data_IF_937031825056
#
_entry.id   IF_937031825056
#
_cell.length_a   1.000
_cell.length_b   1.000
_cell.length_c   1.000
_cell.angle_alpha   90.00
_cell.angle_beta   90.00
_cell.angle_gamma   90.00
#
_symmetry.space_group_name_H-M   'P 1'
#
loop_
_entity.id
_entity.type
_entity.pdbx_description
1 polymer ?
#
# COMPACT_ATOMS: atom_id res chain seq x y z
N UNK A 1 -16.80 -17.05 -33.58
CA UNK A 1 -16.29 -17.53 -31.91
C UNK A 1 -14.80 -16.76 -32.64
N UNK A 2 -14.18 -15.85 -32.11
CA UNK A 2 -12.94 -15.09 -31.76
C UNK A 2 -12.89 -13.72 -31.09
N UNK A 3 -12.77 -13.22 -30.15
CA UNK A 3 -12.07 -12.27 -29.68
C UNK A 3 -11.36 -12.34 -28.03
N UNK A 4 -10.61 -13.72 -27.91
CA UNK A 4 -10.16 -13.52 -26.31
C UNK A 4 -8.45 -13.42 -26.43
N UNK A 5 -7.61 -12.99 -27.73
CA UNK A 5 -6.59 -13.32 -27.78
C UNK A 5 -5.05 -12.42 -27.89
N UNK A 6 -6.03 -11.41 -28.15
CA UNK A 6 -5.72 -9.76 -28.51
C UNK A 6 -5.00 -8.94 -26.67
N UNK A 7 -5.65 -9.51 -26.07
CA UNK A 7 -5.51 -8.56 -24.63
C UNK A 7 -3.87 -9.03 -23.73
N UNK A 8 -3.79 -10.70 -24.14
CA UNK A 8 -2.49 -11.03 -23.52
C UNK A 8 -1.38 -10.67 -24.44
N UNK A 9 -1.34 -10.28 -25.94
CA UNK A 9 -0.53 -9.74 -26.29
C UNK A 9 -0.05 -8.25 -26.23
N UNK A 10 -1.13 -7.20 -25.97
CA UNK A 10 -0.77 -6.17 -25.81
C UNK A 10 0.65 -5.78 -24.04
N UNK A 11 -0.53 -7.27 -23.09
CA UNK A 11 0.34 -6.87 -22.22
C UNK A 11 2.11 -7.73 -22.05
N UNK A 12 1.91 -8.61 -22.75
CA UNK A 12 3.81 -9.20 -23.23
C UNK A 12 3.98 -7.91 -23.84
N UNK A 13 4.09 -7.11 -24.93
CA UNK A 13 4.55 -6.12 -25.60
C UNK A 13 4.73 -5.24 -24.84
N UNK A 14 3.86 -4.99 -23.78
CA UNK A 14 4.45 -3.85 -22.92
C UNK A 14 5.75 -3.75 -22.08
N UNK A 15 5.99 -4.91 -21.76
CA UNK A 15 6.87 -5.27 -20.52
C UNK A 15 7.77 -5.16 -21.65
N UNK A 16 8.00 -5.96 -22.73
CA UNK A 16 9.16 -5.77 -23.85
C UNK A 16 9.49 -4.44 -24.18
N UNK A 17 8.58 -3.54 -24.19
CA UNK A 17 9.09 -1.92 -24.37
C UNK A 17 9.97 -1.17 -23.08
N UNK A 18 9.28 -1.78 -21.66
CA UNK A 18 10.14 -1.40 -20.62
C UNK A 18 11.20 -1.81 -20.37
N UNK A 19 11.44 -3.01 -20.43
CA UNK A 19 12.71 -3.90 -20.33
C UNK A 19 13.64 -3.24 -21.39
N UNK A 20 13.07 -2.98 -22.62
CA UNK A 20 14.14 -2.48 -24.14
C UNK A 20 14.47 -0.84 -23.51
N UNK A 21 13.57 -0.26 -23.09
CA UNK A 21 14.04 1.33 -22.49
C UNK A 21 14.36 1.12 -21.31
N UNK A 22 14.81 0.39 -20.52
CA UNK A 22 15.90 0.20 -19.91
C UNK A 22 16.97 -0.47 -20.40
N UNK A 23 17.28 -1.16 -20.66
CA UNK A 23 18.39 -1.47 -21.61
C UNK A 23 19.38 -0.22 -22.27
N UNK A 24 18.52 0.49 -23.17
CA UNK A 24 18.98 1.73 -23.63
C UNK A 24 19.22 2.62 -22.84
N UNK A 25 18.47 3.05 -22.02
CA UNK A 25 19.16 3.65 -20.65
C UNK A 25 20.68 3.21 -20.02
N UNK A 26 20.60 2.02 -19.59
CA UNK A 26 21.85 1.42 -19.02
C UNK A 26 22.87 1.75 -20.30
N UNK A 27 22.68 1.10 -21.49
CA UNK A 27 23.81 1.42 -22.49
C UNK A 27 24.41 2.87 -22.49
N UNK A 28 23.33 3.95 -22.45
CA UNK A 28 23.61 5.48 -22.31
C UNK A 28 24.43 5.49 -21.44
N UNK A 29 23.95 5.29 -19.92
CA UNK A 29 24.82 5.30 -19.07
C UNK A 29 26.18 4.67 -19.20
N UNK A 30 26.40 3.61 -19.85
CA UNK A 30 27.87 3.27 -19.94
C UNK A 30 29.03 4.26 -21.20
N UNK A 31 28.43 4.57 -21.79
CA UNK A 31 29.02 5.30 -23.08
C UNK A 31 28.86 7.18 -22.09
N UNK A 32 28.17 7.41 -21.62
CA UNK A 32 28.70 8.49 -20.69
C UNK A 32 29.63 8.69 -19.94
N UNK A 33 29.91 7.35 -19.02
CA UNK A 33 31.14 7.16 -18.25
C UNK A 33 32.07 7.02 -19.17
N UNK A 34 32.10 5.99 -20.74
CA UNK A 34 33.24 5.85 -21.33
C UNK A 34 33.48 7.35 -21.65
N UNK A 35 32.73 8.46 -21.93
CA UNK A 35 33.00 10.09 -22.47
C UNK A 35 33.80 10.31 -21.06
N UNK A 36 33.23 10.48 -20.21
CA UNK A 36 33.78 10.62 -18.97
C UNK A 36 34.87 11.24 -18.81
N UNK A 37 35.29 9.25 -18.67
CA UNK A 37 37.38 9.06 -18.67
C UNK A 37 37.96 9.76 -19.49
N UNK A 38 37.56 10.01 -20.89
CA UNK A 38 38.09 10.71 -22.19
C UNK A 38 38.16 12.20 -21.56
N UNK A 39 37.24 12.92 -21.03
CA UNK A 39 37.40 14.26 -20.81
C UNK A 39 38.03 14.33 -19.91
N UNK A 40 37.91 13.56 -18.81
CA UNK A 40 39.22 13.63 -17.59
C UNK A 40 40.49 13.59 -18.08
N UNK A 41 40.99 12.44 -18.85
CA UNK A 41 42.41 12.46 -19.33
C UNK A 41 42.65 13.21 -20.14
N UNK A 42 42.25 13.62 -21.13
CA UNK A 42 42.07 15.46 -21.85
C UNK A 42 42.43 16.29 -21.34
N UNK A 43 41.99 16.55 -19.74
CA UNK A 43 41.75 17.38 -18.90
C UNK A 43 42.94 17.36 -18.25
N UNK A 44 43.67 16.38 -17.74
CA UNK A 44 45.22 15.76 -17.22
C UNK A 44 46.11 16.60 -18.65
N UNK A 45 45.81 16.13 -20.01
CA UNK A 45 46.92 16.66 -20.74
C UNK A 45 46.82 17.79 -20.58
N UNK A 46 45.76 18.73 -20.75
CA UNK A 46 45.42 20.27 -20.81
C UNK A 46 46.43 20.43 -19.84
N UNK A 47 46.25 19.56 -18.56
CA UNK A 47 47.37 20.32 -17.48
C UNK A 47 48.97 20.52 -17.72
N UNK A 48 48.98 18.92 -18.55
CA UNK A 48 50.78 18.63 -18.41
C UNK A 48 51.19 19.86 -19.88
N UNK A 49 50.42 20.12 -20.32
CA UNK A 49 50.96 20.80 -21.71
C UNK A 49 50.90 22.38 -21.34
N UNK A 50 50.05 22.97 -20.56
CA UNK A 50 50.04 24.33 -19.69
C UNK A 50 51.14 24.78 -18.92
N UNK A 51 51.46 23.26 -17.89
CA UNK A 51 53.08 22.91 -17.57
C UNK A 51 54.02 23.00 -18.37
N UNK A 52 54.20 22.69 -19.66
CA UNK A 52 55.24 22.56 -20.68
C UNK A 52 55.40 24.30 -20.85
N UNK A 53 54.50 25.14 -21.66
CA UNK A 53 54.34 25.84 -22.03
C UNK A 53 54.69 27.07 -21.12
N UNK A 54 54.67 27.36 -19.47
CA UNK A 54 54.59 27.78 -18.67
C UNK A 54 56.45 27.72 -18.32
N UNK A 55 56.85 26.49 -18.32
CA UNK A 55 58.56 26.40 -18.24
C UNK A 55 59.25 27.01 -19.40
N UNK A 56 58.34 26.67 -20.36
CA UNK A 56 59.01 27.58 -21.92
C UNK A 56 58.81 29.31 -22.20
N UNK A 57 58.40 30.09 -21.12
CA UNK A 57 58.13 31.18 -20.63
C UNK A 57 56.78 31.75 -21.84
N UNK A 58 56.09 30.73 -22.54
CA UNK A 58 54.85 31.05 -24.02
C UNK A 58 53.75 30.96 -22.67
N UNK A 59 53.69 32.73 -21.90
CA UNK A 59 52.27 32.94 -21.38
C UNK A 59 51.32 32.88 -22.09
N UNK A 60 51.13 33.34 -23.35
CA UNK A 60 49.82 33.52 -23.99
C UNK A 60 49.44 32.27 -24.66
N UNK A 61 50.32 31.27 -24.55
CA UNK A 61 49.83 29.65 -25.74
C UNK A 61 49.31 29.25 -24.01
N UNK A 62 49.92 29.23 -22.76
CA UNK A 62 49.46 28.66 -22.04
C UNK A 62 48.50 28.64 -21.31
N UNK A 63 47.94 30.51 -21.57
CA UNK A 63 46.89 30.86 -21.04
C UNK A 63 45.68 30.50 -21.94
N UNK A 64 45.73 29.74 -23.39
CA UNK A 64 44.75 29.42 -24.58
C UNK A 64 44.48 28.38 -23.88
N UNK A 65 45.83 26.80 -23.08
CA UNK A 65 45.48 25.86 -23.22
C UNK A 65 44.73 26.00 -22.14
N UNK A 66 44.73 26.89 -20.65
CA UNK A 66 43.97 26.89 -19.98
C UNK A 66 42.54 26.88 -19.60
N UNK A 67 42.46 28.07 -20.62
CA UNK A 67 40.88 28.26 -21.37
C UNK A 67 40.35 27.47 -21.96
N UNK A 68 40.74 26.49 -22.78
CA UNK A 68 40.88 24.98 -23.23
C UNK A 68 40.37 23.95 -22.15
N UNK A 69 41.15 24.23 -21.06
CA UNK A 69 40.59 22.77 -19.84
C UNK A 69 39.86 23.82 -19.54
N UNK A 70 39.42 24.59 -18.94
CA UNK A 70 38.52 25.53 -18.14
C UNK A 70 36.74 24.77 -19.18
N UNK A 71 37.06 24.85 -20.47
CA UNK A 71 35.76 24.50 -21.02
C UNK A 71 35.21 23.15 -21.08
N UNK A 72 36.08 22.31 -21.62
CA UNK A 72 36.63 20.41 -20.97
C UNK A 72 35.97 20.24 -19.61
N UNK A 73 36.29 21.10 -18.68
CA UNK A 73 35.84 21.39 -17.12
C UNK A 73 34.29 21.00 -16.87
N UNK A 74 33.66 22.21 -17.67
CA UNK A 74 32.35 22.78 -18.41
C UNK A 74 31.60 21.51 -18.62
N UNK A 75 32.41 21.41 -19.77
CA UNK A 75 31.44 19.78 -20.30
C UNK A 75 31.68 18.29 -19.69
N UNK A 76 32.76 18.44 -18.53
CA UNK A 76 32.45 17.08 -17.54
C UNK A 76 31.47 17.55 -16.59
N UNK A 77 30.89 18.76 -16.30
CA UNK A 77 30.03 18.99 -15.20
C UNK A 77 28.84 18.81 -16.11
N UNK A 78 28.69 19.35 -17.09
CA UNK A 78 27.13 19.02 -17.99
C UNK A 78 27.03 17.62 -18.03
N UNK A 79 27.76 16.73 -18.46
CA UNK A 79 27.90 14.98 -18.87
C UNK A 79 27.78 14.38 -17.38
N UNK A 80 28.05 15.31 -15.82
CA UNK A 80 27.71 14.59 -14.39
C UNK A 80 26.26 14.80 -14.69
N UNK A 81 25.94 15.87 -14.95
CA UNK A 81 24.21 16.52 -15.10
C UNK A 81 23.16 15.29 -15.43
N UNK A 82 24.11 15.27 -16.58
CA UNK A 82 23.36 14.30 -17.31
C UNK A 82 23.58 12.73 -16.96
N UNK A 83 24.16 12.11 -16.11
CA UNK A 83 24.40 10.84 -15.52
C UNK A 83 23.72 10.77 -14.84
N UNK A 84 23.65 11.67 -13.90
CA UNK A 84 22.67 12.00 -12.51
C UNK A 84 21.32 11.59 -12.78
N UNK A 85 20.60 12.02 -13.95
CA UNK A 85 19.75 12.31 -14.85
C UNK A 85 19.07 11.38 -15.39
N UNK A 86 19.69 10.46 -15.75
CA UNK A 86 19.96 8.75 -16.37
C UNK A 86 19.65 8.01 -15.59
N UNK A 87 20.48 7.84 -14.41
CA UNK A 87 20.50 7.19 -13.01
C UNK A 87 18.93 7.46 -12.03
N UNK A 88 18.41 8.30 -11.97
CA UNK A 88 16.90 8.90 -11.75
C UNK A 88 16.11 8.35 -12.69
N UNK A 89 16.16 8.39 -13.42
CA UNK A 89 15.35 7.98 -15.00
C UNK A 89 15.32 6.14 -14.59
N UNK A 90 16.61 5.82 -14.24
CA UNK A 90 16.39 4.22 -14.49
C UNK A 90 15.44 3.76 -13.32
N UNK A 91 16.08 4.63 -11.71
CA UNK A 91 15.34 4.50 -10.42
C UNK A 91 13.87 4.26 -10.72
N UNK A 92 13.37 5.45 -11.57
CA UNK A 92 11.79 6.00 -11.44
C UNK A 92 11.08 4.76 -12.15
N UNK A 93 11.88 4.08 -13.47
CA UNK A 93 11.33 3.25 -14.40
C UNK A 93 11.51 2.13 -13.38
N UNK A 94 12.19 1.51 -12.42
CA UNK A 94 12.26 0.12 -11.26
C UNK A 94 11.29 0.67 -10.44
N UNK A 95 10.79 1.86 -10.08
CA UNK A 95 10.32 2.07 -8.76
C UNK A 95 8.87 1.90 -9.53
N UNK A 96 8.25 2.16 -10.58
CA UNK A 96 7.08 2.23 -11.50
C UNK A 96 6.85 0.53 -12.17
N UNK A 97 8.11 -0.18 -12.19
CA UNK A 97 7.87 -1.78 -12.58
C UNK A 97 7.40 -2.20 -11.11
N UNK A 98 7.71 -1.81 -10.04
CA UNK A 98 7.22 -2.06 -8.48
C UNK A 98 5.66 -1.92 -8.33
N UNK A 99 5.46 -0.46 -8.71
CA UNK A 99 4.29 -0.40 -8.34
C UNK A 99 3.00 -0.79 -9.38
N UNK A 100 3.51 -1.34 -10.61
CA UNK A 100 2.72 -1.91 -11.42
C UNK A 100 2.20 -3.47 -10.51
N UNK A 101 3.26 -3.67 -10.33
CA UNK A 101 2.97 -5.17 -9.67
C UNK A 101 2.38 -4.95 -8.28
N UNK A 102 2.54 -4.19 -7.46
CA UNK A 102 1.55 -3.70 -6.27
C UNK A 102 0.07 -3.48 -6.55
N UNK A 103 0.06 -3.29 -7.80
CA UNK A 103 -1.07 -2.68 -8.46
C UNK A 103 -2.16 -4.36 -8.55
N UNK A 104 -1.43 -4.78 -9.49
CA UNK A 104 -2.02 -5.95 -9.68
C UNK A 104 -2.35 -7.01 -8.55
N UNK A 105 -1.53 -7.22 -7.54
CA UNK A 105 -1.74 -7.56 -6.42
C UNK A 105 -2.89 -7.30 -5.28
N UNK A 106 -3.15 -5.84 -5.59
CA UNK A 106 -4.53 -5.52 -4.69
C UNK A 106 -5.26 -5.57 -5.27
N UNK A 107 -5.30 -5.57 -6.93
CA UNK A 107 -6.49 -6.00 -7.70
C UNK A 107 -7.31 -7.11 -7.60
N UNK A 108 -6.62 -8.29 -7.48
CA UNK A 108 -6.58 -9.68 -6.73
C UNK A 108 -7.21 -9.06 -5.58
N UNK A 109 -6.24 -8.95 -4.64
CA UNK A 109 -6.94 -8.83 -3.37
C UNK A 109 -8.84 -8.27 -2.89
N UNK A 110 -8.77 -7.03 -3.94
CA UNK A 110 -9.98 -6.38 -3.97
C UNK A 110 -11.11 -7.74 -4.95
N UNK A 111 -10.85 -8.13 -5.95
CA UNK A 111 -11.49 -9.35 -6.41
C UNK A 111 -11.71 -10.42 -5.39
N UNK A 112 -11.13 -10.79 -4.33
CA UNK A 112 -10.92 -12.09 -3.48
C UNK A 112 -12.03 -11.53 -2.67
N UNK A 113 -12.29 -9.72 -2.06
CA UNK A 113 -13.06 -9.38 -1.04
C UNK A 113 -14.23 -9.37 -1.56
N UNK A 114 -14.34 -8.94 -3.02
CA UNK A 114 -15.81 -9.44 -3.51
C UNK A 114 -16.19 -11.02 -4.19
N UNK A 115 -15.26 -11.55 -4.12
CA UNK A 115 -16.07 -12.72 -3.50
C UNK A 115 -16.83 -13.42 -2.45
N UNK A 116 -15.16 -12.97 -1.48
CA UNK A 116 -16.01 -13.14 0.05
C UNK A 116 -17.48 -12.60 0.24
N UNK A 117 -17.54 -11.32 -0.09
CA UNK A 117 -18.79 -10.10 -0.04
C UNK A 117 -19.69 -11.12 -0.86
N UNK A 118 -19.86 -11.85 -1.94
CA UNK A 118 -20.91 -12.07 -2.29
C UNK A 118 -21.11 -14.11 -2.06
N UNK A 119 -20.31 -14.19 -1.28
CA UNK A 119 -20.56 -14.97 -0.54
C UNK A 119 -21.83 -15.36 0.60
N UNK A 120 -20.86 -14.09 1.11
CA UNK A 120 -22.14 -13.53 2.45
C UNK A 120 -23.19 -13.07 1.87
N UNK A 121 -24.22 -14.23 1.20
CA UNK A 121 -25.62 -13.45 0.60
C UNK A 121 -26.61 -12.70 0.98
N UNK A 122 -27.19 -11.97 0.68
CA UNK A 122 -28.83 -10.98 0.94
C UNK A 122 -29.61 -12.48 1.39
N UNK A 123 -29.75 -13.67 0.62
CA UNK A 123 -30.04 -14.74 1.16
C UNK A 123 -29.44 -15.08 2.24
N UNK A 124 -28.48 -14.88 3.00
CA UNK A 124 -27.88 -15.77 4.00
C UNK A 124 -28.19 -14.99 5.27
N UNK A 125 -28.54 -13.45 4.55
CA UNK A 125 -29.11 -12.61 5.81
C UNK A 125 -30.54 -12.56 5.90
N UNK A 126 -31.33 -13.02 5.02
CA UNK A 126 -32.52 -13.35 4.80
C UNK A 126 -33.26 -14.09 5.44
N UNK A 127 -32.30 -15.57 5.43
CA UNK A 127 -32.45 -16.95 6.00
C UNK A 127 -32.35 -16.68 7.51
N UNK A 128 -31.27 -16.00 8.15
CA UNK A 128 -30.68 -15.69 9.24
C UNK A 128 -32.09 -15.17 10.52
N UNK A 129 -32.97 -13.68 9.41
CA UNK A 129 -34.01 -13.33 9.75
C UNK A 129 -34.81 -13.47 9.91
N UNK A 130 -35.52 -14.64 8.94
CA UNK A 130 -36.26 -15.53 8.94
C UNK A 130 -36.34 -16.69 10.35
N UNK A 131 -35.19 -17.24 10.54
CA UNK A 131 -34.87 -18.31 11.63
C UNK A 131 -35.35 -17.52 13.03
N UNK A 132 -34.94 -16.26 12.83
CA UNK A 132 -34.86 -15.83 13.92
C UNK A 132 -36.50 -15.09 14.08
N UNK A 133 -37.02 -14.99 13.41
CA UNK A 133 -38.36 -14.50 13.32
C UNK A 133 -39.59 -15.63 13.69
N UNK A 134 -38.93 -17.02 12.82
CA UNK A 134 -39.84 -18.71 13.79
C UNK A 134 -39.18 -18.78 14.46
N UNK A 135 -37.95 -18.45 15.72
CA UNK A 135 -37.56 -19.11 16.37
C UNK A 135 -38.28 -17.91 17.67
N UNK A 136 -38.54 -16.88 17.49
CA UNK A 136 -39.60 -15.72 18.27
C UNK A 136 -40.92 -16.64 18.50
N UNK A 137 -41.40 -16.50 16.96
CA UNK A 137 -42.90 -17.26 17.22
C UNK A 137 -42.99 -18.48 17.69
N UNK A 138 -42.57 -19.23 17.79
CA UNK A 138 -41.91 -20.81 18.61
C UNK A 138 -41.88 -20.43 20.14
N UNK A 139 -41.11 -19.48 20.62
CA UNK A 139 -41.25 -19.39 22.04
C UNK A 139 -42.41 -18.46 22.30
N UNK A 140 -43.05 -17.40 21.39
CA UNK A 140 -44.18 -16.80 21.94
C UNK A 140 -45.23 -17.92 21.73
N UNK A 141 -45.82 -18.77 21.48
CA UNK A 141 -46.34 -20.35 21.21
C UNK A 141 -46.19 -20.74 22.14
N UNK A 142 -44.68 -21.09 22.60
CA UNK A 142 -44.49 -21.91 23.95
C UNK A 142 -45.13 -21.45 25.24
N UNK A 143 -44.75 -19.76 25.24
CA UNK A 143 -44.77 -18.84 26.54
C UNK A 143 -46.52 -19.05 26.58
N UNK A 144 -47.46 -18.92 25.44
CA UNK A 144 -48.92 -19.20 25.84
C UNK A 144 -49.58 -20.06 25.70
N UNK A 145 -48.71 -21.80 25.35
CA UNK A 145 -49.35 -22.81 26.00
C UNK A 145 -48.91 -23.09 27.25
N UNK A 146 -47.30 -22.35 27.87
CA UNK A 146 -47.63 -22.57 29.12
C UNK A 146 -47.92 -21.79 30.03
N UNK A 147 -48.53 -20.62 30.03
CA UNK A 147 -49.66 -19.76 30.78
C UNK A 147 -51.15 -19.99 30.56
N UNK A 148 -51.26 -20.89 29.19
CA UNK A 148 -52.91 -21.63 29.47
C UNK A 148 -52.81 -22.84 29.94
N UNK A 149 -51.82 -23.75 30.06
CA UNK A 149 -51.73 -24.96 30.87
C UNK A 149 -51.67 -24.71 32.62
N UNK A 150 -51.19 -23.92 33.28
CA UNK A 150 -51.25 -23.37 34.56
C UNK A 150 -53.13 -22.92 34.95
N UNK A 151 -53.08 -23.83 36.11
CA UNK A 151 -54.36 -23.44 36.57
C UNK A 151 -54.46 -22.39 37.65
N UNK A 152 -55.38 -21.56 37.76
CA UNK A 152 -55.38 -20.36 38.45
C UNK A 152 -55.05 -20.23 39.81
N UNK A 153 -54.74 -20.92 40.66
CA UNK A 153 -53.84 -21.30 41.49
C UNK A 153 -52.51 -21.82 41.85
N UNK A 154 -52.32 -22.24 40.29
CA UNK A 154 -50.30 -22.57 40.36
C UNK A 154 -49.78 -21.36 39.94
N UNK A 155 -50.99 -20.34 39.08
CA UNK A 155 -50.22 -19.37 38.42
C UNK A 155 -50.03 -17.99 40.03
N UNK A 156 -51.11 -18.13 40.79
CA UNK A 156 -50.69 -17.52 41.94
C UNK A 156 -49.27 -17.89 42.77
N UNK A 157 -49.35 -19.31 42.85
CA UNK A 157 -47.78 -20.05 43.49
C UNK A 157 -46.84 -19.22 42.78
N UNK A 158 -46.56 -18.94 41.57
CA UNK A 158 -45.69 -18.69 40.70
C UNK A 158 -45.67 -17.20 40.90
N UNK A 159 -46.47 -16.45 40.99
CA UNK A 159 -46.23 -15.32 41.06
C UNK A 159 -45.60 -14.56 42.24
N UNK A 160 -45.91 -15.44 43.28
CA UNK A 160 -45.15 -15.34 44.85
C UNK A 160 -43.95 -16.39 44.94
N UNK A 161 -44.06 -16.62 44.26
CA UNK A 161 -42.15 -17.48 44.34
C UNK A 161 -41.33 -16.01 43.44
N UNK A 162 -42.26 -15.76 41.86
CA UNK A 162 -41.03 -14.63 41.15
C UNK A 162 -41.31 -13.26 42.19
N UNK A 163 -42.06 -12.84 43.26
CA UNK A 163 -41.82 -11.99 43.98
C UNK A 163 -41.19 -12.21 45.19
N UNK A 164 -40.90 -13.44 45.20
CA UNK A 164 -39.25 -13.71 46.49
C UNK A 164 -38.01 -14.13 45.95
N UNK A 165 -37.91 -14.47 44.87
CA UNK A 165 -36.81 -14.32 43.71
C UNK A 165 -36.48 -12.41 43.27
N UNK A 166 -37.28 -11.85 43.02
CA UNK A 166 -37.10 -10.45 42.90
C UNK A 166 -36.98 -9.66 44.10
N UNK A 167 -36.96 -9.77 44.96
CA UNK A 167 -36.90 -9.74 46.91
C UNK A 167 -35.75 -10.06 47.07
N UNK A 168 -35.48 -11.04 46.99
CA UNK A 168 -33.68 -11.29 46.85
C UNK A 168 -33.08 -10.80 45.85
N UNK A 169 -33.13 -10.54 44.56
CA UNK A 169 -32.24 -10.16 43.51
C UNK A 169 -32.03 -8.22 44.09
N UNK A 170 -33.17 -7.61 44.35
CA UNK A 170 -33.27 -6.24 45.32
C UNK A 170 -32.29 -6.29 46.38
N UNK A 171 -32.44 -7.38 47.07
CA UNK A 171 -31.62 -7.30 48.42
C UNK A 171 -30.74 -7.61 48.39
N UNK A 172 -30.26 -8.43 47.49
CA UNK A 172 -28.68 -8.25 46.77
C UNK A 172 -28.29 -6.94 46.21
N UNK A 173 -28.79 -6.78 45.26
CA UNK A 173 -28.42 -4.99 44.76
C UNK A 173 -28.42 -3.98 45.40
N UNK A 174 -29.59 -3.87 46.83
CA UNK A 174 -29.04 -3.06 47.88
C UNK A 174 -27.93 -3.23 48.88
N UNK A 175 -27.51 -4.64 48.85
CA UNK A 175 -27.01 -4.82 50.14
C UNK A 175 -25.29 -4.84 49.14
N UNK A 176 -25.15 -4.43 47.55
CA UNK A 176 -24.28 -4.47 46.87
C UNK A 176 -23.68 -2.86 46.32
N UNK A 177 -25.07 -2.02 47.48
CA UNK A 177 -24.80 -0.65 47.06
C UNK A 177 -24.22 0.45 47.96
N UNK A 178 -22.57 0.89 48.31
CA UNK A 178 -22.05 1.50 48.84
C UNK A 178 -22.98 2.14 49.92
N UNK A 179 -22.71 1.76 51.43
CA UNK A 179 -23.42 3.16 52.27
C UNK A 179 -22.92 4.57 52.24
N UNK A 180 -23.56 5.52 51.92
CA UNK A 180 -23.01 6.75 51.99
C UNK A 180 -22.83 6.64 53.73
N UNK A 181 -21.54 7.45 53.78
CA UNK A 181 -21.83 7.94 55.09
C UNK A 181 -22.20 9.07 55.52
N UNK A 182 -23.39 9.16 56.37
CA UNK A 182 -23.65 10.48 57.13
C UNK A 182 -23.01 11.53 57.67
N UNK A 183 -22.31 12.20 57.04
CA UNK A 183 -21.62 13.79 57.02
C UNK A 183 -22.12 13.84 58.98
N UNK A 184 -21.22 13.89 60.06
CA UNK A 184 -21.26 14.45 61.39
C UNK A 184 -20.27 15.75 60.73
#
# INVERSE_FOLDING_TARGET
>A
MGNLSSKSRKKKQAVDNVDMAMLSLKTQRKKLADQQKLLELRIQRHTEVARELVAEHKKDRALLVLKKKKLTEKQLQELGNLQFSIETMISDVEMSKHQNKLHDVLLQGNNALKQLQQEVTVDDVRKLMDDTAEAKALQDEMSDLLSNSLTGDETVAVDAELAALEAEAMAAEVAAMPRVPSSQ
#
